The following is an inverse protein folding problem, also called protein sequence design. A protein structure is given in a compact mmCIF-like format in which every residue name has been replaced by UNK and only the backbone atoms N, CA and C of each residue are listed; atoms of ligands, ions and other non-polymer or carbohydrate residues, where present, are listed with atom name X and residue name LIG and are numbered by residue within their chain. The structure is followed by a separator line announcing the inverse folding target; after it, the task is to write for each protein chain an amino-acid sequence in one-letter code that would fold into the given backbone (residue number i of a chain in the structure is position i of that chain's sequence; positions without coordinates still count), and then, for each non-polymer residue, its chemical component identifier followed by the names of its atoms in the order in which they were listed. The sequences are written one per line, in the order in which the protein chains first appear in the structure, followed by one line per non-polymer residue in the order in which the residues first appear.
data_IF_743076543536
#
_entry.id   IF_743076543536
#
_cell.length_a   1.000
_cell.length_b   1.000
_cell.length_c   1.000
_cell.angle_alpha   90.00
_cell.angle_beta   90.00
_cell.angle_gamma   90.00
#
_symmetry.space_group_name_H-M   'P 1'
#
loop_
_entity.id
_entity.type
_entity.pdbx_description
1 polymer ?
#
# COMPACT_ATOMS: atom_id res chain seq x y z
N UNK A 1 -38.88 56.05 -59.77
CA UNK A 1 -38.86 54.46 -59.18
C UNK A 1 -37.06 54.04 -58.82
N UNK A 2 -36.58 55.04 -58.42
CA UNK A 2 -35.13 54.80 -57.88
C UNK A 2 -34.98 55.33 -56.34
N UNK A 3 -35.47 56.22 -55.93
CA UNK A 3 -35.59 56.49 -54.80
C UNK A 3 -35.61 55.66 -53.71
N UNK A 4 -37.14 54.97 -53.70
CA UNK A 4 -37.62 54.39 -52.99
C UNK A 4 -37.10 53.25 -52.31
N UNK A 5 -36.56 52.36 -53.65
CA UNK A 5 -35.32 51.11 -53.26
C UNK A 5 -34.21 51.69 -52.48
N UNK A 6 -33.70 52.24 -52.46
CA UNK A 6 -32.12 53.09 -51.81
C UNK A 6 -32.91 52.98 -50.14
N UNK A 7 -33.71 53.92 -49.62
CA UNK A 7 -34.38 54.16 -48.68
C UNK A 7 -34.69 52.45 -48.04
N UNK A 8 -35.35 51.50 -48.31
CA UNK A 8 -35.49 50.65 -47.89
C UNK A 8 -34.16 49.38 -48.00
N UNK A 9 -33.41 49.71 -48.83
CA UNK A 9 -31.63 49.02 -48.61
C UNK A 9 -30.82 49.47 -47.31
N UNK A 10 -31.23 51.07 -47.16
CA UNK A 10 -30.74 51.56 -46.09
C UNK A 10 -31.45 51.63 -44.68
N UNK A 11 -32.16 50.99 -44.42
CA UNK A 11 -33.65 50.68 -43.38
C UNK A 11 -32.93 49.00 -42.97
N UNK A 12 -32.65 48.42 -44.14
CA UNK A 12 -32.29 46.65 -43.98
C UNK A 12 -30.88 46.83 -43.48
N UNK A 13 -29.53 47.42 -43.93
CA UNK A 13 -28.78 47.60 -43.27
C UNK A 13 -28.59 48.13 -42.10
N UNK A 14 -29.72 49.32 -41.42
CA UNK A 14 -29.62 49.99 -40.18
C UNK A 14 -30.01 48.65 -39.34
N UNK A 15 -31.18 47.79 -39.41
CA UNK A 15 -31.55 46.67 -38.83
C UNK A 15 -30.30 46.14 -38.20
N UNK A 16 -29.34 45.54 -39.30
CA UNK A 16 -28.83 44.28 -39.03
C UNK A 16 -27.57 45.03 -38.47
N UNK A 17 -27.13 46.19 -38.25
CA UNK A 17 -25.99 46.41 -36.92
C UNK A 17 -27.01 46.69 -35.86
N UNK A 18 -28.03 46.79 -35.01
CA UNK A 18 -28.84 46.57 -33.85
C UNK A 18 -29.12 45.59 -33.44
N UNK A 19 -28.49 43.96 -34.23
CA UNK A 19 -28.72 42.96 -33.62
C UNK A 19 -26.94 42.93 -32.73
N UNK A 20 -26.25 43.05 -33.11
CA UNK A 20 -25.06 43.05 -33.06
C UNK A 20 -24.06 43.43 -30.87
N UNK A 21 -25.64 43.89 -29.95
CA UNK A 21 -24.86 44.09 -28.75
C UNK A 21 -25.96 43.39 -28.31
N UNK A 22 -26.30 41.66 -28.19
CA UNK A 22 -26.81 41.09 -26.86
C UNK A 22 -25.55 41.42 -26.25
N UNK A 23 -26.32 41.52 -24.30
CA UNK A 23 -25.31 42.27 -23.77
C UNK A 23 -24.69 40.67 -23.97
N UNK A 24 -23.24 40.60 -23.71
CA UNK A 24 -22.67 39.27 -23.47
C UNK A 24 -23.13 38.93 -21.62
N UNK A 25 -23.78 37.76 -21.83
CA UNK A 25 -24.33 37.22 -20.34
C UNK A 25 -23.39 37.06 -19.44
N UNK A 26 -23.32 37.48 -17.95
CA UNK A 26 -22.41 38.32 -17.51
C UNK A 26 -21.72 36.66 -17.10
N UNK A 27 -20.32 37.04 -17.49
CA UNK A 27 -19.23 35.82 -17.60
C UNK A 27 -19.71 34.17 -15.74
N UNK A 28 -20.48 34.89 -15.16
CA UNK A 28 -20.96 34.34 -13.89
C UNK A 28 -22.65 33.39 -14.11
N UNK A 29 -23.13 32.53 -14.90
CA UNK A 29 -23.94 32.25 -14.82
C UNK A 29 -23.71 30.81 -14.39
N UNK A 30 -23.30 30.28 -13.18
CA UNK A 30 -23.13 28.88 -12.63
C UNK A 30 -24.22 28.57 -12.31
N UNK A 31 -24.04 27.51 -13.00
CA UNK A 31 -25.19 26.10 -13.02
C UNK A 31 -25.14 25.09 -11.83
N UNK A 32 -26.45 24.58 -11.78
CA UNK A 32 -26.51 22.92 -10.99
C UNK A 32 -26.03 22.13 -11.71
N UNK A 33 -25.93 22.44 -13.22
CA UNK A 33 -25.61 21.42 -14.24
C UNK A 33 -24.11 21.29 -14.75
N UNK A 34 -23.38 22.87 -14.50
CA UNK A 34 -22.18 22.30 -14.49
C UNK A 34 -21.17 21.63 -13.13
N UNK A 35 -20.26 20.59 -13.83
CA UNK A 35 -19.47 19.89 -13.15
C UNK A 35 -18.44 20.45 -11.89
N UNK A 36 -18.94 19.97 -10.97
CA UNK A 36 -18.30 20.79 -9.64
C UNK A 36 -16.02 20.74 -9.97
N UNK A 37 -15.79 21.69 -9.95
CA UNK A 37 -14.22 21.94 -10.21
C UNK A 37 -13.34 22.36 -8.30
N UNK A 38 -12.86 21.14 -8.25
CA UNK A 38 -11.91 21.74 -6.98
C UNK A 38 -10.67 22.62 -7.26
N UNK A 39 -10.96 23.57 -6.43
CA UNK A 39 -9.55 24.54 -7.37
C UNK A 39 -8.86 24.72 -6.11
N UNK A 40 -8.92 24.48 -4.72
CA UNK A 40 -8.53 24.28 -3.41
C UNK A 40 -8.81 23.24 -2.61
N UNK A 41 -7.80 22.53 -1.50
CA UNK A 41 -6.18 22.63 -1.55
C UNK A 41 -6.02 22.30 -3.25
N UNK A 42 -4.61 22.37 -3.21
CA UNK A 42 -3.85 21.70 -4.28
C UNK A 42 -2.37 21.45 -3.94
N UNK A 43 -1.70 20.76 -4.05
CA UNK A 43 -0.05 20.52 -3.99
C UNK A 43 0.50 21.34 -4.94
N UNK A 44 1.64 22.06 -4.65
CA UNK A 44 2.62 23.00 -5.54
C UNK A 44 3.25 22.32 -7.00
N UNK A 45 3.49 20.96 -6.53
CA UNK A 45 3.53 20.18 -7.40
C UNK A 45 3.03 19.96 -8.59
N UNK A 46 1.39 20.18 -8.80
CA UNK A 46 -0.06 20.28 -9.24
C UNK A 46 -0.37 18.02 -9.63
N UNK A 47 0.14 17.43 -9.03
CA UNK A 47 0.20 16.36 -9.00
C UNK A 47 -0.87 15.29 -8.19
N UNK A 48 -1.84 16.33 -7.52
CA UNK A 48 -2.93 15.94 -7.33
C UNK A 48 -3.43 15.40 -5.76
N UNK A 49 -2.51 14.94 -5.33
CA UNK A 49 -2.18 14.23 -3.37
C UNK A 49 -1.36 15.55 -2.69
N UNK A 50 -2.58 15.67 -1.37
CA UNK A 50 -2.03 16.11 -0.65
C UNK A 50 -1.45 15.57 1.06
N UNK A 51 -0.86 15.87 1.76
CA UNK A 51 -0.98 15.37 3.03
C UNK A 51 -0.78 16.52 4.08
N UNK A 52 -1.26 15.76 5.18
CA UNK A 52 -1.49 16.26 6.36
C UNK A 52 -0.79 15.39 7.31
N UNK A 53 -0.22 15.93 7.88
CA UNK A 53 1.06 15.37 8.85
C UNK A 53 0.56 16.26 10.81
N UNK A 54 -0.26 15.52 11.22
CA UNK A 54 -0.61 16.62 13.01
C UNK A 54 0.08 15.81 13.68
N UNK A 55 0.59 16.53 14.69
CA UNK A 55 1.57 16.19 15.71
C UNK A 55 1.01 15.62 16.67
N UNK A 56 -0.20 15.52 16.84
CA UNK A 56 -1.08 14.66 18.08
C UNK A 56 -2.69 14.97 18.02
N UNK A 57 -3.41 13.95 18.60
CA UNK A 57 -4.82 14.11 18.17
C UNK A 57 -5.23 15.73 18.75
N UNK A 58 -4.46 16.34 19.35
CA UNK A 58 -5.20 17.70 19.86
C UNK A 58 -4.78 18.66 18.94
N UNK A 59 -3.98 18.16 17.77
CA UNK A 59 -3.98 18.83 16.87
C UNK A 59 -4.75 19.03 15.34
N UNK A 60 -5.87 20.01 15.76
CA UNK A 60 -6.90 20.10 14.66
C UNK A 60 -6.42 19.76 12.57
N UNK A 61 -6.95 19.25 12.18
CA UNK A 61 -6.97 19.66 10.81
C UNK A 61 -7.86 21.07 10.57
N UNK A 62 -7.01 21.66 10.05
CA UNK A 62 -7.89 22.91 9.69
C UNK A 62 -7.64 23.64 8.15
N UNK A 63 -8.24 23.57 7.45
CA UNK A 63 -8.52 23.81 5.42
C UNK A 63 -9.76 23.98 4.77
N UNK A 64 -9.45 24.93 4.22
CA UNK A 64 -10.49 25.59 3.29
C UNK A 64 -10.62 24.44 1.76
N UNK A 65 -11.54 24.74 1.56
CA UNK A 65 -12.16 24.39 -0.39
C UNK A 65 -12.58 25.50 -1.23
N UNK A 66 -12.04 25.89 -1.63
CA UNK A 66 -12.86 26.70 -2.98
C UNK A 66 -12.77 25.66 -3.97
N UNK A 67 -14.42 26.01 -4.36
CA UNK A 67 -15.10 24.97 -5.70
C UNK A 67 -15.49 25.95 -6.44
N UNK A 68 -16.01 25.67 -7.50
CA UNK A 68 -16.96 26.03 -8.64
C UNK A 68 -17.69 25.18 -9.29
N UNK A 69 -18.95 25.25 -9.45
CA UNK A 69 -19.85 26.54 -8.90
C UNK A 69 -20.33 26.47 -7.54
N UNK A 70 -20.02 27.51 -7.18
CA UNK A 70 -19.30 27.43 -5.14
C UNK A 70 -20.98 27.60 -4.82
N UNK A 71 -22.41 28.12 -5.19
CA UNK A 71 -23.90 28.54 -4.93
C UNK A 71 -24.36 26.84 -4.86
N UNK A 72 -24.39 25.81 -5.32
CA UNK A 72 -24.85 24.80 -6.23
C UNK A 72 -23.80 23.08 -5.74
N UNK A 73 -22.73 23.55 -5.07
CA UNK A 73 -21.66 22.45 -4.56
C UNK A 73 -21.82 22.11 -3.12
N UNK A 74 -21.83 21.11 -2.67
CA UNK A 74 -21.54 20.39 -1.43
C UNK A 74 -20.71 20.20 -1.48
N UNK A 75 -19.54 20.31 -0.54
CA UNK A 75 -18.18 19.49 -0.03
C UNK A 75 -18.35 18.46 0.97
N UNK A 76 -17.43 17.39 1.00
CA UNK A 76 -18.30 16.44 1.88
C UNK A 76 -16.52 16.04 2.47
N UNK A 77 -16.07 15.53 3.39
CA UNK A 77 -14.97 15.10 3.77
C UNK A 77 -14.79 13.67 4.02
N UNK A 78 -14.11 13.23 3.96
CA UNK A 78 -14.48 11.72 4.08
C UNK A 78 -12.99 11.31 4.45
N UNK A 79 -12.77 10.33 5.94
CA UNK A 79 -11.46 9.33 5.93
C UNK A 79 -11.79 8.25 6.13
N UNK A 80 -10.80 7.62 5.09
CA UNK A 80 -11.19 5.87 5.15
C UNK A 80 -12.76 5.50 4.74
N UNK A 81 -13.25 6.24 3.92
CA UNK A 81 -14.72 6.39 3.28
C UNK A 81 -15.92 6.42 4.48
N UNK A 82 -15.32 7.18 5.53
CA UNK A 82 -16.18 7.75 6.40
C UNK A 82 -16.16 9.43 6.30
N UNK A 83 -17.28 9.35 6.19
CA UNK A 83 -17.82 11.12 6.19
C UNK A 83 -17.38 11.58 7.21
N UNK A 84 -16.49 12.09 7.73
CA UNK A 84 -15.91 13.26 9.32
C UNK A 84 -16.93 14.45 9.22
N UNK A 85 -17.09 14.87 7.77
CA UNK A 85 -17.01 16.33 7.80
C UNK A 85 -18.33 16.95 6.34
N UNK A 86 -19.40 17.96 6.70
CA UNK A 86 -19.78 18.84 5.70
C UNK A 86 -18.94 20.05 5.55
N UNK A 87 -18.99 20.58 4.92
CA UNK A 87 -18.65 22.11 4.80
C UNK A 87 -17.49 22.35 4.22
N UNK A 88 -17.11 23.87 3.56
CA UNK A 88 -15.86 24.43 2.70
C UNK A 88 -14.67 24.72 3.27
N UNK A 89 -14.87 24.53 4.81
CA UNK A 89 -13.87 24.40 6.20
C UNK A 89 -13.85 23.82 7.03
N UNK A 90 -12.69 22.87 7.31
CA UNK A 90 -12.85 22.15 8.00
C UNK A 90 -11.93 22.21 9.27
N UNK A 91 -12.45 22.03 10.32
CA UNK A 91 -11.70 22.58 12.13
C UNK A 91 -11.88 21.29 12.56
N UNK A 92 -11.34 20.06 12.76
CA UNK A 92 -11.62 18.97 13.54
C UNK A 92 -9.98 18.33 14.26
N UNK A 93 -10.29 17.50 15.08
CA UNK A 93 -9.08 16.62 15.49
C UNK A 93 -9.51 14.80 15.57
N UNK A 94 -9.15 14.53 15.37
CA UNK A 94 -8.90 13.35 14.96
C UNK A 94 -7.94 12.33 15.65
N UNK A 95 -8.67 10.88 16.06
CA UNK A 95 -7.79 9.56 16.52
C UNK A 95 -6.13 9.61 16.17
N UNK A 96 -5.36 9.29 16.58
CA UNK A 96 -4.02 8.63 15.89
C UNK A 96 -4.36 7.90 14.92
N UNK A 97 -3.94 8.14 13.99
CA UNK A 97 -3.96 6.51 12.84
C UNK A 97 -3.06 7.33 11.74
N UNK A 98 -3.25 6.40 10.54
CA UNK A 98 -3.28 6.99 9.11
C UNK A 98 -4.26 6.94 8.44
N UNK A 99 -4.86 7.85 7.42
CA UNK A 99 -6.13 8.20 7.22
C UNK A 99 -5.88 8.10 5.74
N UNK A 100 -6.77 7.44 4.49
CA UNK A 100 -6.66 8.19 3.79
C UNK A 100 -7.78 9.33 3.45
N UNK A 101 -7.64 10.42 2.98
CA UNK A 101 -8.56 11.40 2.65
C UNK A 101 -9.52 11.36 1.30
N UNK A 102 -10.20 11.80 1.41
CA UNK A 102 -11.21 12.16 0.10
C UNK A 102 -12.07 13.53 0.10
N UNK A 103 -11.72 14.65 -0.46
CA UNK A 103 -12.63 15.43 -0.39
C UNK A 103 -14.00 15.89 -1.91
N UNK A 104 -14.99 15.24 -1.77
CA UNK A 104 -15.92 15.31 -2.24
C UNK A 104 -16.82 16.43 -2.79
N UNK A 105 -16.47 17.29 -3.66
CA UNK A 105 -17.74 17.94 -4.42
C UNK A 105 -18.80 17.29 -4.93
N UNK A 106 -20.05 18.20 -4.71
CA UNK A 106 -21.65 17.26 -5.36
C UNK A 106 -22.10 18.32 -5.68
N UNK A 107 -22.70 18.47 -6.83
CA UNK A 107 -23.35 19.90 -6.94
C UNK A 107 -25.17 19.21 -6.92
N UNK A 108 -25.47 19.85 -6.99
CA UNK A 108 -27.19 19.89 -7.21
C UNK A 108 -27.65 18.78 -7.93
N UNK A 109 -27.32 18.56 -9.30
CA UNK A 109 -27.51 17.84 -10.08
C UNK A 109 -26.74 16.59 -9.97
N UNK A 110 -25.93 16.57 -9.12
CA UNK A 110 -25.50 15.30 -8.57
C UNK A 110 -24.04 14.65 -9.36
N UNK A 111 -24.17 16.20 -9.84
CA UNK A 111 -22.27 15.70 -10.39
C UNK A 111 -21.45 15.99 -9.21
N UNK A 112 -20.63 15.10 -9.63
CA UNK A 112 -19.18 14.94 -8.76
C UNK A 112 -17.58 14.52 -9.03
N UNK A 113 -17.02 15.32 -8.28
CA UNK A 113 -15.50 15.80 -8.24
C UNK A 113 -15.09 15.47 -6.96
N UNK A 114 -13.59 14.69 -7.14
CA UNK A 114 -13.19 14.07 -5.99
C UNK A 114 -11.03 14.89 -6.03
N UNK A 115 -11.11 14.85 -4.44
CA UNK A 115 -9.66 15.13 -4.68
C UNK A 115 -9.03 14.13 -3.30
N UNK A 116 -8.14 13.13 -3.51
CA UNK A 116 -7.42 12.65 -2.60
C UNK A 116 -5.99 13.13 -1.75
N UNK A 117 -6.16 12.41 -0.84
CA UNK A 117 -4.87 12.77 -0.12
C UNK A 117 -4.63 11.99 1.20
N UNK A 118 -3.76 12.21 2.03
CA UNK A 118 -3.44 11.29 3.30
C UNK A 118 -3.91 12.22 4.82
N UNK A 119 -3.40 11.49 5.61
CA UNK A 119 -3.74 12.55 7.07
C UNK A 119 -3.34 11.75 7.94
N UNK A 120 -2.01 11.94 8.77
CA UNK A 120 -1.14 10.71 9.84
C UNK A 120 -1.54 12.28 10.61
N UNK A 121 -2.17 11.36 12.01
CA UNK A 121 -2.04 11.86 13.43
C UNK A 121 -1.07 10.61 14.22
N UNK A 122 -0.23 11.68 14.58
CA UNK A 122 0.97 10.54 15.41
C UNK A 122 -0.04 10.59 16.79
N UNK A 123 0.33 9.39 17.55
CA UNK A 123 -0.08 9.46 18.92
C UNK A 123 1.09 10.40 20.03
N UNK A 124 0.57 10.47 21.03
CA UNK A 124 1.65 10.95 22.11
C UNK A 124 1.83 9.63 22.21
N UNK A 125 3.17 10.42 23.14
CA UNK A 125 4.12 9.18 23.22
C UNK A 125 3.88 7.70 24.74
N UNK A 126 2.68 8.36 25.32
CA UNK A 126 2.16 8.02 26.77
C UNK A 126 0.60 7.11 26.01
N UNK A 127 0.15 7.31 24.90
CA UNK A 127 -0.70 6.79 24.33
C UNK A 127 -1.08 5.19 23.98
N UNK A 128 -1.81 4.79 24.33
CA UNK A 128 -1.76 3.47 23.32
C UNK A 128 -2.12 3.67 22.06
N UNK A 129 -1.53 2.80 21.16
CA UNK A 129 -1.14 2.65 20.23
C UNK A 129 -0.35 1.58 19.30
N UNK A 130 -1.43 1.38 18.09
CA UNK A 130 -1.02 0.12 17.08
C UNK A 130 -1.05 0.83 15.89
N UNK A 131 -0.29 1.04 15.01
CA UNK A 131 -0.40 0.82 13.50
C UNK A 131 -1.19 0.08 12.38
N UNK A 132 -1.59 -0.43 11.37
CA UNK A 132 -1.66 -0.87 10.79
C UNK A 132 -0.46 -1.19 9.98
N UNK A 133 -0.39 -2.37 9.25
CA UNK A 133 0.76 -3.36 8.49
C UNK A 133 0.41 -1.94 7.16
N UNK A 134 1.54 -2.14 6.69
CA UNK A 134 1.74 -1.54 5.17
C UNK A 134 0.76 -2.08 4.30
N UNK A 135 0.39 -3.76 4.31
CA UNK A 135 -0.94 -4.43 3.62
C UNK A 135 -1.59 -4.32 4.22
N UNK A 136 -2.23 -3.37 5.16
CA UNK A 136 -3.14 -3.28 5.93
C UNK A 136 -3.87 -4.22 6.58
N UNK A 137 -4.23 -4.23 7.42
CA UNK A 137 -5.22 -5.82 8.89
C UNK A 137 -5.72 -6.08 8.40
N UNK A 138 -5.78 -7.50 7.92
CA UNK A 138 -6.48 -7.99 7.30
C UNK A 138 -7.32 -9.46 8.76
N UNK A 139 -8.39 -9.63 9.15
CA UNK A 139 -8.50 -10.35 10.52
C UNK A 139 -10.17 -11.13 9.63
N UNK A 140 -10.06 -12.67 10.41
CA UNK A 140 -11.07 -13.49 10.43
C UNK A 140 -11.24 -13.88 11.84
N UNK A 141 -12.82 -13.64 11.34
CA UNK A 141 -13.57 -13.98 12.93
C UNK A 141 -12.92 -15.05 13.84
N UNK A 142 -13.71 -15.42 14.97
CA UNK A 142 -13.07 -16.60 15.87
C UNK A 142 -11.49 -16.90 15.72
N UNK A 143 -10.87 -16.34 15.19
CA UNK A 143 -9.13 -16.50 15.02
C UNK A 143 -8.72 -15.46 16.18
N UNK A 144 -7.63 -16.41 16.68
CA UNK A 144 -6.82 -15.08 17.96
C UNK A 144 -5.97 -14.30 16.94
N UNK A 145 -5.61 -12.87 17.32
CA UNK A 145 -4.65 -12.03 16.43
C UNK A 145 -3.80 -11.67 17.35
N UNK A 146 -2.82 -10.86 16.54
CA UNK A 146 -1.89 -9.82 17.50
C UNK A 146 -2.24 -9.00 16.86
N UNK A 147 -1.85 -7.94 17.89
CA UNK A 147 -0.96 -6.72 17.02
C UNK A 147 -0.63 -6.07 18.01
N UNK A 148 0.67 -5.76 17.43
CA UNK A 148 1.78 -4.69 17.69
C UNK A 148 1.66 -3.51 17.73
N UNK A 149 2.59 -3.03 18.76
CA UNK A 149 2.84 -1.15 19.19
C UNK A 149 2.84 -0.75 20.37
N UNK A 150 2.68 0.11 20.88
CA UNK A 150 2.95 1.34 21.91
C UNK A 150 2.26 1.15 22.75
N UNK A 151 2.67 0.96 24.60
CA UNK A 151 1.49 1.32 25.68
C UNK A 151 0.25 -0.31 25.40
N UNK A 152 0.41 -0.88 24.85
CA UNK A 152 -0.71 -1.75 24.71
C UNK A 152 -1.28 -2.66 25.94
N UNK A 153 -0.41 -2.45 26.85
CA UNK A 153 -0.81 -2.56 28.70
C UNK A 153 -2.02 -1.79 29.23
N UNK A 154 -1.84 -0.29 28.43
CA UNK A 154 -2.97 0.06 29.33
C UNK A 154 -4.32 0.16 28.61
N UNK A 155 -4.50 -0.47 27.25
CA UNK A 155 -5.96 -0.83 26.60
C UNK A 155 -6.58 -1.64 27.77
N UNK A 156 -7.97 -1.47 27.81
CA UNK A 156 -8.76 -2.40 28.80
C UNK A 156 -9.78 -3.07 28.00
N UNK A 157 -9.94 -2.37 26.69
CA UNK A 157 -11.00 -3.34 25.54
C UNK A 157 -10.55 -2.47 24.40
N UNK A 158 -10.73 -3.30 23.51
CA UNK A 158 -10.37 -3.10 22.06
C UNK A 158 -11.93 -3.20 21.68
N UNK A 159 -12.20 -1.67 20.80
CA UNK A 159 -13.24 -1.56 20.05
C UNK A 159 -13.52 -1.76 18.35
N UNK A 160 -14.49 -2.77 17.78
CA UNK A 160 -14.72 -2.05 16.59
C UNK A 160 -15.98 -1.57 16.45
N UNK A 161 -15.52 -0.67 15.38
CA UNK A 161 -17.23 0.81 14.80
C UNK A 161 -16.72 1.14 13.54
N UNK A 162 -17.95 1.27 13.17
CA UNK A 162 -18.23 1.99 11.44
C UNK A 162 -17.81 3.43 11.81
N UNK A 163 -17.12 3.94 12.62
CA UNK A 163 -17.03 4.99 12.86
C UNK A 163 -15.60 5.59 13.42
N UNK A 164 -14.72 6.41 13.24
CA UNK A 164 -13.25 6.79 13.75
C UNK A 164 -13.07 7.59 14.96
N UNK A 165 -14.74 7.27 15.33
CA UNK A 165 -15.15 8.15 17.02
C UNK A 165 -15.33 7.41 17.87
N UNK A 166 -15.58 5.72 17.40
CA UNK A 166 -16.23 4.89 18.38
C UNK A 166 -17.49 4.79 18.53
N UNK A 167 -18.57 6.16 17.83
CA UNK A 167 -19.69 6.40 18.21
C UNK A 167 -20.53 5.03 17.66
N UNK A 168 -20.58 4.75 16.89
CA UNK A 168 -21.09 3.13 16.19
C UNK A 168 -20.66 1.95 16.54
N UNK A 169 -20.27 1.20 18.10
CA UNK A 169 -19.51 0.38 18.40
C UNK A 169 -20.40 -0.87 18.04
N UNK A 170 -19.26 -1.53 16.95
CA UNK A 170 -20.24 -3.21 16.17
C UNK A 170 -20.06 -3.77 17.75
N UNK A 171 -18.68 -3.66 17.91
CA UNK A 171 -17.87 -5.19 19.30
C UNK A 171 -17.10 -4.23 19.78
N UNK A 172 -17.53 -4.92 21.73
CA UNK A 172 -16.06 -4.66 22.17
C UNK A 172 -15.22 -5.71 23.45
N UNK A 173 -14.32 -5.88 22.94
CA UNK A 173 -13.56 -6.84 23.43
C UNK A 173 -12.47 -6.74 24.29
N UNK A 174 -12.83 -7.79 25.18
CA UNK A 174 -11.09 -7.91 25.33
C UNK A 174 -10.27 -8.36 25.23
N UNK A 175 -9.01 -7.80 25.58
CA UNK A 175 -7.94 -8.71 24.95
C UNK A 175 -7.34 -10.30 26.01
N UNK A 176 -7.19 -11.42 25.35
CA UNK A 176 -7.11 -12.58 25.08
C UNK A 176 -5.30 -12.72 26.26
N UNK A 177 -4.56 -11.78 25.90
CA UNK A 177 -3.22 -11.25 26.56
C UNK A 177 -3.04 -10.11 26.01
N UNK A 178 -2.02 -9.21 26.83
CA UNK A 178 -1.50 -7.87 26.59
C UNK A 178 -0.10 -7.77 27.33
N UNK A 179 0.61 -7.18 26.89
CA UNK A 179 1.75 -6.47 26.76
C UNK A 179 2.00 -5.05 26.23
N UNK A 180 3.08 -4.20 27.21
CA UNK A 180 3.54 -3.04 26.07
C UNK A 180 3.29 -2.84 24.65
N UNK A 181 4.11 -4.06 24.12
CA UNK A 181 4.64 -4.07 22.86
C UNK A 181 3.38 -4.47 22.12
N UNK A 182 2.64 -5.20 22.86
CA UNK A 182 1.62 -6.43 21.83
C UNK A 182 0.43 -6.59 22.76
N UNK A 183 -0.94 -6.78 21.61
CA UNK A 183 -1.55 -7.29 22.47
C UNK A 183 -2.60 -8.57 21.56
N UNK A 184 -3.20 -9.32 22.10
CA UNK A 184 -3.85 -10.46 21.39
C UNK A 184 -5.54 -10.63 21.52
N UNK A 185 -6.13 -10.81 21.10
CA UNK A 185 -7.85 -11.23 20.63
C UNK A 185 -8.69 -12.02 19.86
N UNK A 186 -9.09 -11.98 20.04
CA UNK A 186 -10.07 -12.94 19.26
C UNK A 186 -11.51 -12.12 18.58
N UNK A 187 -11.72 -11.99 17.14
CA UNK A 187 -12.74 -10.86 17.06
C UNK A 187 -13.97 -11.75 16.95
N UNK A 188 -14.86 -11.73 17.18
CA UNK A 188 -16.63 -11.89 17.35
C UNK A 188 -17.02 -12.28 15.74
N UNK A 189 -18.51 -13.51 16.23
CA UNK A 189 -18.46 -12.82 14.30
C UNK A 189 -19.07 -11.32 13.94
N UNK A 190 -18.40 -11.29 12.67
CA UNK A 190 -18.53 -9.93 12.45
C UNK A 190 -18.36 -10.18 10.76
N UNK A 191 -19.56 -9.35 10.03
CA UNK A 191 -19.98 -9.72 8.54
C UNK A 191 -18.35 -8.73 8.02
N UNK A 192 -18.25 -9.22 6.46
CA UNK A 192 -17.20 -9.13 5.53
C UNK A 192 -17.32 -7.51 5.86
N UNK A 193 -16.02 -6.30 5.56
CA UNK A 193 -16.06 -4.97 5.99
C UNK A 193 -14.68 -4.44 6.60
N UNK A 194 -15.46 -3.05 6.00
CA UNK A 194 -13.71 -2.25 6.78
C UNK A 194 -14.14 -1.57 7.89
N UNK A 195 -14.02 -1.87 8.98
CA UNK A 195 -14.04 -1.49 10.25
C UNK A 195 -12.89 -0.42 10.63
N UNK A 196 -13.21 0.62 12.13
CA UNK A 196 -12.10 0.61 12.99
C UNK A 196 -11.86 0.60 14.23
N UNK A 197 -10.61 0.47 14.17
CA UNK A 197 -10.07 -0.42 15.16
C UNK A 197 -9.44 0.49 16.54
N UNK A 198 -10.74 0.51 17.79
CA UNK A 198 -10.08 1.41 18.59
C UNK A 198 -9.38 0.93 20.28
N UNK A 199 -8.91 1.47 20.63
CA UNK A 199 -8.23 0.71 22.04
C UNK A 199 -8.87 2.14 22.95
N UNK A 200 -9.65 1.20 24.05
CA UNK A 200 -10.36 1.58 25.20
C UNK A 200 -9.10 1.79 26.71
N UNK A 201 -9.18 2.61 27.02
CA UNK A 201 -8.27 2.42 28.69
C UNK A 201 -9.29 2.02 29.70
N UNK A 202 -8.78 2.11 31.28
CA UNK A 202 -9.65 2.06 32.28
C UNK A 202 -10.33 3.27 32.40
N UNK A 203 -10.45 4.54 31.68
CA UNK A 203 -11.29 5.18 31.95
C UNK A 203 -12.02 5.49 30.93
N UNK A 204 -12.21 4.66 30.09
CA UNK A 204 -13.13 4.68 28.91
C UNK A 204 -12.40 5.62 27.87
N UNK A 205 -11.66 6.37 27.47
CA UNK A 205 -10.90 7.25 26.42
C UNK A 205 -10.29 6.17 25.92
N UNK A 206 -10.98 6.72 24.53
CA UNK A 206 -10.75 6.10 22.95
C UNK A 206 -9.60 6.67 22.19
N UNK A 207 -8.47 5.65 21.49
CA UNK A 207 -7.65 6.18 20.97
C UNK A 207 -7.33 5.46 19.75
N UNK A 208 -7.17 5.67 18.55
CA UNK A 208 -7.38 4.85 17.18
C UNK A 208 -5.96 3.88 17.08
N UNK A 209 -6.56 3.13 16.53
CA UNK A 209 -5.21 2.07 16.29
C UNK A 209 -5.92 1.47 14.60
N UNK A 210 -6.14 2.57 13.48
CA UNK A 210 -5.89 2.28 12.12
C UNK A 210 -7.23 1.26 11.55
N UNK A 211 -7.67 0.86 10.88
CA UNK A 211 -8.64 -0.12 10.38
C UNK A 211 -8.46 -1.57 10.11
N UNK A 212 -9.11 -2.07 10.17
CA UNK A 212 -9.37 -3.58 9.71
C UNK A 212 -10.26 -4.06 8.86
N UNK A 213 -9.74 -4.75 8.17
CA UNK A 213 -10.95 -5.30 6.50
C UNK A 213 -11.07 -6.87 7.62
N UNK A 214 -12.26 -7.38 7.49
CA UNK A 214 -12.91 -8.42 8.21
C UNK A 214 -13.13 -9.36 7.26
N UNK A 215 -12.67 -10.69 6.49
CA UNK A 215 -13.21 -11.54 5.94
C UNK A 215 -14.03 -12.79 6.41
N UNK A 216 -14.98 -13.30 6.12
CA UNK A 216 -15.46 -14.63 6.65
C UNK A 216 -14.88 -15.33 5.59
N UNK A 217 -14.82 -15.25 4.23
CA UNK A 217 -14.13 -16.32 3.24
C UNK A 217 -12.53 -16.24 3.17
N UNK A 218 -12.01 -17.22 2.47
CA UNK A 218 -10.60 -17.14 2.19
C UNK A 218 -10.07 -16.25 1.41
N UNK A 219 -9.09 -15.30 1.31
CA UNK A 219 -8.72 -13.99 0.71
C UNK A 219 -7.07 -14.08 0.75
N UNK A 220 -6.42 -14.35 -0.06
CA UNK A 220 -5.06 -14.34 -0.42
C UNK A 220 -4.37 -12.84 -0.15
N UNK A 221 -3.26 -12.05 0.23
CA UNK A 221 -3.34 -10.96 0.42
C UNK A 221 -1.78 -11.15 -0.13
N UNK A 222 -0.72 -11.80 -0.24
CA UNK A 222 0.85 -11.53 -0.58
C UNK A 222 1.39 -13.11 -0.99
N UNK A 223 2.52 -12.83 -1.67
CA UNK A 223 3.01 -14.32 -2.31
C UNK A 223 2.50 -14.36 -3.49
N UNK A 224 1.66 -13.97 -4.05
CA UNK A 224 1.16 -14.68 -5.54
C UNK A 224 1.62 -13.53 -6.11
N UNK A 225 2.05 -12.87 -6.91
CA UNK A 225 2.99 -11.39 -7.76
C UNK A 225 4.02 -12.15 -7.69
N UNK A 226 4.88 -13.08 -7.32
CA UNK A 226 6.00 -13.60 -8.62
C UNK A 226 6.03 -15.66 -7.85
N UNK A 227 6.68 -16.00 -8.48
CA UNK A 227 6.18 -17.26 -8.69
C UNK A 227 7.48 -18.33 -8.65
N UNK A 228 8.29 -18.81 -7.66
CA UNK A 228 9.64 -18.89 -7.68
C UNK A 228 9.52 -20.45 -8.17
N UNK A 229 9.36 -20.45 -9.72
CA UNK A 229 9.26 -21.76 -10.46
C UNK A 229 10.72 -22.91 -10.10
N UNK A 230 9.93 -23.96 -9.64
CA UNK A 230 10.00 -25.16 -9.12
C UNK A 230 10.51 -25.44 -8.12
N UNK A 231 10.74 -24.33 -7.06
CA UNK A 231 10.94 -24.05 -5.82
C UNK A 231 9.79 -23.90 -4.62
N UNK A 232 9.71 -23.71 -3.13
CA UNK A 232 8.80 -23.85 -2.38
C UNK A 232 8.30 -22.46 -2.82
N UNK A 233 7.15 -22.35 -2.47
CA UNK A 233 6.35 -21.05 -2.47
C UNK A 233 5.03 -20.52 -1.82
N UNK A 234 5.36 -19.95 -0.79
CA UNK A 234 4.61 -19.73 0.16
C UNK A 234 3.33 -17.93 -0.30
N UNK A 235 2.36 -18.37 -0.41
CA UNK A 235 1.09 -17.44 -0.58
C UNK A 235 0.47 -17.50 1.21
N UNK A 236 0.59 -16.03 1.58
CA UNK A 236 -0.12 -15.74 2.78
C UNK A 236 -1.72 -14.99 2.95
N UNK A 237 -2.27 -15.04 3.29
CA UNK A 237 -3.72 -14.52 3.53
C UNK A 237 -4.72 -15.15 4.88
N UNK A 238 -5.83 -14.74 4.52
CA UNK A 238 -6.86 -15.49 6.00
C UNK A 238 -7.97 -16.13 5.56
N UNK A 239 -8.07 -16.93 6.50
CA UNK A 239 -9.58 -18.15 6.16
C UNK A 239 -8.68 -18.93 5.07
N UNK A 240 -7.41 -19.68 5.00
CA UNK A 240 -6.67 -20.34 3.75
C UNK A 240 -6.67 -21.99 4.14
N UNK A 241 -6.98 -22.39 5.38
CA UNK A 241 -7.01 -23.45 6.25
C UNK A 241 -8.50 -24.63 5.06
N UNK A 242 -8.87 -23.87 4.20
CA UNK A 242 -9.76 -24.73 3.60
C UNK A 242 -9.24 -24.56 2.02
N UNK A 243 -8.60 -24.44 1.58
CA UNK A 243 -7.59 -24.26 0.13
C UNK A 243 -7.32 -25.92 0.23
N UNK A 244 -7.67 -26.06 -1.13
CA UNK A 244 -7.89 -27.40 -1.70
C UNK A 244 -6.56 -27.13 -3.02
N UNK A 245 -6.72 -26.24 -3.71
CA UNK A 245 -6.25 -26.18 -5.18
C UNK A 245 -5.62 -25.04 -5.42
N UNK A 246 -4.29 -24.89 -5.72
CA UNK A 246 -3.83 -24.16 -6.77
C UNK A 246 -3.80 -24.12 -8.22
N UNK A 247 -4.25 -23.17 -9.05
CA UNK A 247 -4.08 -23.39 -10.50
C UNK A 247 -3.21 -22.46 -11.05
N UNK A 248 -2.15 -22.75 -11.66
CA UNK A 248 -1.14 -21.89 -12.45
C UNK A 248 -1.37 -22.15 -13.84
N UNK A 249 -1.88 -21.60 -14.84
CA UNK A 249 -2.09 -21.42 -16.31
C UNK A 249 -3.03 -22.77 -16.36
N UNK A 250 -2.40 -24.22 -16.53
CA UNK A 250 -3.22 -25.39 -17.04
C UNK A 250 -3.01 -26.43 -15.99
N UNK A 251 -2.36 -25.61 -15.12
CA UNK A 251 -1.67 -26.77 -14.38
C UNK A 251 -2.12 -26.52 -12.54
N UNK A 252 -2.78 -27.69 -12.33
CA UNK A 252 -3.44 -28.04 -11.20
C UNK A 252 -2.47 -28.51 -9.97
N UNK A 253 -2.28 -27.94 -9.18
CA UNK A 253 -1.66 -28.27 -7.82
C UNK A 253 -2.47 -28.89 -6.76
N UNK A 254 -2.20 -29.96 -6.10
CA UNK A 254 -3.09 -30.35 -4.91
C UNK A 254 -2.27 -30.75 -3.79
N UNK A 255 -1.09 -30.86 -4.15
CA UNK A 255 -0.32 -31.10 -2.70
C UNK A 255 -0.04 -29.87 -1.74
N UNK A 256 -0.53 -29.48 -1.42
CA UNK A 256 -0.84 -28.11 0.04
C UNK A 256 -0.26 -28.48 0.93
N UNK A 257 0.59 -27.71 1.58
CA UNK A 257 0.50 -27.61 3.22
C UNK A 257 -0.51 -25.96 3.53
N UNK A 258 -1.57 -26.09 4.25
CA UNK A 258 -2.59 -25.22 4.77
C UNK A 258 -2.41 -25.71 6.00
N UNK A 259 -2.56 -23.65 6.28
CA UNK A 259 -2.83 -23.19 7.60
C UNK A 259 -4.02 -22.33 7.87
N UNK A 260 -4.25 -21.32 8.33
CA UNK A 260 -5.24 -20.46 8.65
C UNK A 260 -4.78 -19.20 7.70
N UNK A 261 -3.33 -19.07 7.65
CA UNK A 261 -2.73 -17.83 7.36
C UNK A 261 -2.13 -18.08 5.80
N UNK A 262 -1.32 -19.33 5.50
CA UNK A 262 -0.94 -19.60 4.52
C UNK A 262 -1.13 -20.52 3.43
N UNK A 263 -0.63 -20.60 2.61
CA UNK A 263 -0.57 -22.00 1.60
C UNK A 263 0.53 -22.28 1.04
N UNK A 264 1.32 -23.69 1.30
CA UNK A 264 2.36 -23.68 0.73
C UNK A 264 2.62 -24.65 -0.16
N UNK A 265 3.46 -24.62 -1.25
CA UNK A 265 3.54 -25.49 -2.29
C UNK A 265 4.58 -25.31 -2.99
N UNK A 266 4.88 -26.57 -3.62
CA UNK A 266 5.63 -26.59 -4.75
C UNK A 266 5.67 -26.19 -5.76
N UNK A 267 6.10 -24.58 -6.55
CA UNK A 267 5.63 -23.80 -7.69
C UNK A 267 5.88 -24.64 -8.65
N UNK A 268 4.60 -24.70 -9.87
CA UNK A 268 5.56 -25.51 -11.08
C UNK A 268 6.59 -24.70 -12.14
N UNK A 269 7.62 -25.68 -12.31
CA UNK A 269 8.61 -25.58 -13.21
C UNK A 269 8.21 -24.94 -14.47
N UNK A 270 7.80 -23.38 -14.47
CA UNK A 270 7.60 -23.02 -15.66
C UNK A 270 8.90 -21.91 -16.39
N UNK A 271 8.61 -21.58 -17.50
CA UNK A 271 9.32 -20.89 -18.14
C UNK A 271 9.13 -18.97 -17.64
N UNK A 272 10.10 -18.49 -17.47
CA UNK A 272 10.00 -16.98 -17.56
C UNK A 272 9.17 -16.55 -18.32
N UNK A 273 7.87 -15.96 -17.97
CA UNK A 273 6.54 -15.50 -18.42
C UNK A 273 5.88 -14.86 -17.32
N UNK A 274 4.28 -14.47 -17.41
CA UNK A 274 2.86 -14.45 -17.28
C UNK A 274 1.83 -15.36 -17.11
N UNK A 275 1.35 -15.82 -15.80
CA UNK A 275 0.64 -16.98 -15.68
C UNK A 275 -0.31 -16.45 -15.06
N UNK A 276 -1.68 -17.00 -15.42
CA UNK A 276 -2.60 -16.55 -14.74
C UNK A 276 -2.45 -17.92 -13.35
N UNK A 277 -3.31 -17.45 -11.95
CA UNK A 277 -2.93 -18.10 -11.01
C UNK A 277 -4.28 -17.73 -10.26
N UNK A 278 -4.98 -18.81 -10.21
CA UNK A 278 -6.33 -19.17 -9.16
C UNK A 278 -6.08 -20.11 -8.25
N UNK A 279 -6.77 -20.44 -6.79
CA UNK A 279 -6.95 -20.75 -6.03
C UNK A 279 -8.04 -21.06 -5.41
N UNK A 280 -8.59 -22.46 -4.86
CA UNK A 280 -10.07 -22.97 -5.06
C UNK A 280 -9.82 -23.53 -3.61
N UNK A 281 -11.13 -23.40 -2.96
CA UNK A 281 -11.31 -24.18 -1.61
C UNK A 281 -11.69 -25.55 -2.21
N UNK A 282 -12.13 -26.47 -0.85
CA UNK A 282 -12.68 -28.09 -1.02
C UNK A 282 -14.00 -28.05 -1.61
N UNK A 283 -14.75 -27.19 -1.53
CA UNK A 283 -16.16 -26.76 -1.53
C UNK A 283 -15.92 -26.30 -3.37
N UNK A 284 -14.90 -25.90 -3.98
CA UNK A 284 -14.62 -25.45 -4.94
C UNK A 284 -14.91 -23.99 -5.62
N UNK A 285 -15.43 -23.12 -4.24
CA UNK A 285 -15.72 -21.43 -4.62
C UNK A 285 -13.76 -21.25 -4.83
N UNK A 286 -13.76 -19.76 -5.17
CA UNK A 286 -12.36 -19.20 -5.14
C UNK A 286 -11.80 -18.50 -4.40
N UNK A 287 -11.03 -18.10 -4.06
CA UNK A 287 -10.35 -17.38 -3.17
C UNK A 287 -9.94 -16.16 -3.62
N UNK A 288 -10.70 -15.17 -3.27
CA UNK A 288 -10.02 -14.16 -3.62
C UNK A 288 -8.79 -13.09 -3.19
N UNK A 289 -8.20 -12.83 -4.34
CA UNK A 289 -6.74 -11.97 -4.22
C UNK A 289 -7.13 -10.49 -3.78
N UNK A 290 -6.68 -9.79 -2.83
CA UNK A 290 -6.79 -8.38 -2.64
C UNK A 290 -5.65 -7.90 -3.23
N UNK A 291 -6.03 -6.82 -3.98
CA UNK A 291 -4.99 -6.32 -4.88
C UNK A 291 -5.16 -4.44 -4.80
N UNK A 292 -4.55 -3.44 -5.42
CA UNK A 292 -4.72 -2.63 -5.16
C UNK A 292 -6.01 -1.67 -6.15
N UNK A 293 -6.35 -2.71 -7.21
CA UNK A 293 -7.71 -2.64 -7.74
C UNK A 293 -8.85 -3.18 -7.25
N UNK A 294 -8.53 -3.97 -6.10
CA UNK A 294 -9.89 -4.41 -5.47
C UNK A 294 -9.63 -6.18 -5.27
N UNK A 295 -11.08 -6.74 -4.94
CA UNK A 295 -10.63 -8.17 -4.41
C UNK A 295 -11.10 -8.87 -5.72
N UNK A 296 -10.22 -9.96 -6.59
CA UNK A 296 -9.98 -10.50 -7.67
C UNK A 296 -10.35 -12.33 -7.74
N UNK A 297 -10.60 -12.73 -8.28
CA UNK A 297 -10.83 -14.49 -8.23
C UNK A 297 -9.68 -14.92 -8.65
N UNK A 298 -8.65 -13.95 -10.09
CA UNK A 298 -7.81 -14.51 -10.22
C UNK A 298 -6.90 -13.07 -11.12
N UNK A 299 -5.53 -13.64 -10.48
CA UNK A 299 -4.01 -12.46 -10.78
C UNK A 299 -3.56 -13.27 -11.73
N UNK A 300 -2.83 -12.44 -12.48
CA UNK A 300 -1.49 -12.68 -12.91
C UNK A 300 0.05 -12.50 -12.04
N UNK A 301 0.39 -14.17 -11.99
CA UNK A 301 1.38 -14.08 -11.19
C UNK A 301 2.85 -14.46 -12.33
N UNK A 302 4.01 -13.95 -11.66
CA UNK A 302 5.13 -14.21 -13.02
C UNK A 302 6.74 -14.75 -12.61
N UNK A 303 6.85 -15.90 -13.82
CA UNK A 303 8.44 -16.32 -13.04
C UNK A 303 9.20 -15.02 -13.88
N UNK A 304 10.08 -14.80 -12.70
CA UNK A 304 11.04 -13.88 -12.88
C UNK A 304 12.08 -14.59 -13.94
N UNK A 305 13.08 -13.52 -14.58
CA UNK A 305 13.72 -13.64 -15.24
C UNK A 305 15.20 -14.12 -14.47
N UNK A 306 15.13 -14.00 -12.67
CA UNK A 306 15.81 -13.74 -11.63
C UNK A 306 15.37 -14.04 -10.66
N UNK A 307 15.57 -14.77 -9.58
CA UNK A 307 14.66 -14.90 -8.06
C UNK A 307 15.83 -13.92 -7.22
N UNK A 308 15.01 -12.89 -6.95
CA UNK A 308 14.95 -11.97 -5.90
C UNK A 308 15.80 -12.88 -4.75
N UNK A 309 16.69 -12.58 -3.58
CA UNK A 309 17.19 -13.10 -2.33
C UNK A 309 17.23 -11.89 -1.51
N UNK A 310 17.55 -10.97 -1.71
CA UNK A 310 17.67 -9.61 -0.96
C UNK A 310 17.15 -8.54 -1.21
N UNK A 311 16.46 -7.42 -1.01
CA UNK A 311 15.94 -6.03 -1.20
C UNK A 311 16.74 -5.19 -0.76
N UNK A 312 16.88 -3.99 -0.60
CA UNK A 312 17.34 -2.89 -0.40
C UNK A 312 16.65 -1.79 -0.41
N UNK A 313 17.44 -0.32 -0.10
CA UNK A 313 18.54 0.07 -0.51
C UNK A 313 19.52 0.10 0.35
N UNK A 314 20.59 -0.30 0.73
CA UNK A 314 21.88 -0.08 1.83
C UNK A 314 23.01 0.27 1.13
N UNK A 315 23.33 1.66 1.44
CA UNK A 315 25.10 2.00 1.32
C UNK A 315 26.01 1.18 2.20
N UNK A 316 26.94 0.80 1.95
CA UNK A 316 27.95 -0.52 1.94
C UNK A 316 28.77 1.18 2.58
N UNK A 317 29.52 0.35 3.62
CA UNK A 317 30.49 1.24 4.45
C UNK A 317 31.88 -0.62 4.48
N UNK A 318 33.16 -0.31 4.72
CA UNK A 318 33.70 -1.10 5.36
C UNK A 318 33.87 -1.19 7.15
N UNK A 319 33.12 0.10 7.56
CA UNK A 319 33.04 0.11 8.94
C UNK A 319 31.62 -0.22 10.07
N UNK A 320 30.56 0.52 9.16
CA UNK A 320 29.56 -0.06 9.78
C UNK A 320 28.07 -0.59 8.82
N UNK A 321 27.94 -0.56 7.85
CA UNK A 321 26.69 -1.03 7.23
C UNK A 321 27.34 -2.05 5.72
N UNK A 322 26.35 -3.35 6.50
CA UNK A 322 26.76 -4.00 5.22
C UNK A 322 25.46 -4.94 4.89
N UNK A 323 25.22 -5.36 3.46
CA UNK A 323 24.28 -6.13 3.27
C UNK A 323 25.06 -7.78 3.89
N UNK A 324 23.27 -8.26 4.00
CA UNK A 324 23.46 -9.78 4.87
C UNK A 324 22.16 -10.31 4.14
N UNK A 325 22.55 -11.30 3.27
CA UNK A 325 21.90 -12.35 2.68
C UNK A 325 22.14 -13.19 3.91
N UNK A 326 20.80 -14.22 5.13
CA UNK A 326 20.74 -15.10 5.98
C UNK A 326 21.08 -16.34 5.13
N UNK A 327 21.17 -17.38 5.40
CA UNK A 327 21.66 -18.93 5.62
C UNK A 327 19.91 -19.04 4.63
N UNK A 328 18.85 -18.47 5.44
CA UNK A 328 17.46 -18.96 4.79
C UNK A 328 17.16 -18.59 3.46
N UNK A 329 17.31 -17.71 3.16
CA UNK A 329 17.55 -16.90 1.86
C UNK A 329 18.31 -17.65 1.00
N UNK A 330 19.44 -18.24 1.75
CA UNK A 330 20.83 -18.59 0.49
C UNK A 330 19.87 -20.22 -0.06
N UNK A 331 19.28 -20.81 1.15
CA UNK A 331 19.22 -21.97 0.40
C UNK A 331 18.03 -22.27 -0.29
N UNK A 332 17.79 -21.12 -1.00
CA UNK A 332 16.92 -21.33 -2.20
C UNK A 332 17.80 -21.15 -3.35
N UNK A 333 19.18 -20.99 -3.25
CA UNK A 333 20.13 -20.67 -4.33
C UNK A 333 20.93 -22.12 -4.73
N UNK A 334 20.26 -22.85 -5.91
CA UNK A 334 21.16 -23.88 -6.17
C UNK A 334 22.37 -23.36 -6.42
N UNK A 335 23.42 -24.86 -6.36
CA UNK A 335 24.85 -24.85 -6.49
C UNK A 335 25.03 -24.73 -7.88
N UNK A 336 25.91 -23.85 -8.68
CA UNK A 336 25.62 -23.14 -9.63
C UNK A 336 25.03 -22.46 -10.50
N UNK A 337 24.05 -21.80 -9.89
CA UNK A 337 23.40 -20.63 -10.16
C UNK A 337 24.50 -19.32 -10.24
N UNK A 338 23.69 -18.58 -11.10
CA UNK A 338 24.69 -16.85 -11.29
C UNK A 338 23.74 -16.38 -10.19
N UNK A 339 24.24 -15.51 -9.07
CA UNK A 339 24.02 -14.40 -7.84
C UNK A 339 24.66 -13.32 -8.95
N UNK A 340 23.41 -12.31 -9.02
CA UNK A 340 23.42 -11.13 -9.30
C UNK A 340 23.15 -9.85 -8.42
N UNK A 341 24.00 -8.86 -8.36
CA UNK A 341 24.54 -7.62 -7.19
C UNK A 341 24.08 -6.63 -7.74
N UNK A 342 23.34 -6.17 -7.78
CA UNK A 342 22.07 -4.61 -8.13
C UNK A 342 22.68 -3.42 -7.19
N UNK A 343 23.52 -2.59 -7.68
CA UNK A 343 23.89 -1.30 -7.00
C UNK A 343 23.64 -0.08 -7.70
N UNK A 344 23.50 1.22 -7.02
CA UNK A 344 24.01 2.56 -7.36
C UNK A 344 25.16 2.91 -6.92
N UNK A 345 25.58 3.93 -7.58
CA UNK A 345 27.06 4.34 -7.56
C UNK A 345 27.18 5.74 -7.25
N UNK A 346 26.72 6.12 -6.23
CA UNK A 346 26.71 7.52 -5.38
C UNK A 346 27.49 8.28 -5.60
N UNK A 347 28.23 9.78 -5.29
CA UNK A 347 28.99 10.55 -5.16
C UNK A 347 30.14 10.14 -4.01
N UNK A 348 30.91 9.59 -4.00
CA UNK A 348 31.39 9.06 -2.77
C UNK A 348 33.17 9.33 -3.47
N UNK A 349 34.37 9.04 -2.19
CA UNK A 349 35.97 9.41 -2.70
C UNK A 349 36.36 7.83 -3.42
N UNK A 350 35.39 6.50 -3.26
CA UNK A 350 35.73 5.57 -3.69
C UNK A 350 34.39 5.25 -3.92
N UNK A 351 34.91 3.62 -4.86
CA UNK A 351 33.89 2.47 -5.14
C UNK A 351 34.59 1.22 -4.98
N UNK A 352 33.98 0.08 -4.14
CA UNK A 352 34.67 -0.90 -4.00
C UNK A 352 33.43 -1.64 -3.38
N UNK A 353 33.63 -2.87 -4.02
CA UNK A 353 32.51 -4.20 -3.66
C UNK A 353 33.64 -5.37 -3.31
N UNK A 354 33.15 -6.46 -2.33
CA UNK A 354 33.52 -7.22 -2.07
C UNK A 354 32.49 -8.70 -1.83
N UNK A 355 32.04 -9.43 -1.83
CA UNK A 355 31.21 -10.72 -1.36
C UNK A 355 31.74 -11.35 -0.96
N UNK A 356 31.52 -12.10 0.28
CA UNK A 356 32.10 -12.96 1.55
C UNK A 356 30.91 -13.44 2.36
N UNK A 357 31.55 -14.44 2.80
CA UNK A 357 30.76 -14.83 3.88
C UNK A 357 31.01 -14.04 5.95
N UNK A 358 30.48 -14.04 6.64
CA UNK A 358 30.84 -13.48 7.56
C UNK A 358 31.96 -13.56 8.33
N UNK A 359 32.72 -12.81 8.93
CA UNK A 359 34.31 -13.08 9.40
C UNK A 359 35.53 -13.50 8.32
N UNK A 360 34.97 -12.98 6.89
CA UNK A 360 35.92 -13.29 5.86
C UNK A 360 36.39 -14.71 5.76
N UNK A 361 35.53 -15.72 5.95
CA UNK A 361 35.81 -17.66 5.95
C UNK A 361 35.79 -17.50 4.83
N UNK A 362 35.25 -17.11 3.76
CA UNK A 362 34.76 -17.45 2.05
C UNK A 362 34.88 -16.19 1.41
N UNK A 363 35.43 -16.31 0.23
CA UNK A 363 35.01 -15.42 -0.47
C UNK A 363 34.46 -15.63 -1.83
N UNK A 364 32.94 -15.16 -2.64
CA UNK A 364 32.40 -15.28 -3.11
C UNK A 364 33.20 -14.71 -4.61
N UNK A 365 33.38 -13.41 -4.42
CA UNK A 365 34.15 -12.12 -4.83
C UNK A 365 35.11 -11.39 -4.08
N UNK A 366 36.58 -11.95 -4.80
CA UNK A 366 37.04 -10.75 -4.07
C UNK A 366 37.03 -9.27 -3.83
N UNK A 367 37.82 -8.24 -3.25
CA UNK A 367 37.12 -6.99 -3.39
C UNK A 367 37.61 -6.68 -4.46
N UNK A 368 36.76 -5.72 -5.54
CA UNK A 368 36.97 -4.60 -7.10
C UNK A 368 37.00 -3.42 -6.05
N UNK A 369 38.15 -3.04 -7.13
CA UNK A 369 38.21 -1.66 -7.19
C UNK A 369 37.18 -0.89 -8.22
N UNK A 370 36.79 0.60 -8.13
CA UNK A 370 36.54 1.02 -9.22
C UNK A 370 35.07 0.39 -9.93
N UNK A 371 33.80 0.10 -9.21
CA UNK A 371 33.04 -0.25 -9.28
C UNK A 371 32.15 0.53 -10.42
N UNK A 372 32.49 2.01 -10.83
CA UNK A 372 31.73 2.73 -11.51
C UNK A 372 31.92 2.09 -12.72
N UNK A 373 33.19 1.53 -13.18
CA UNK A 373 33.43 0.97 -14.54
C UNK A 373 33.28 -0.37 -14.60
N UNK A 374 32.48 -1.03 -13.93
CA UNK A 374 31.48 -2.40 -13.62
C UNK A 374 30.34 -2.68 -14.33
N UNK A 375 30.37 -3.90 -15.28
CA UNK A 375 29.02 -4.46 -14.83
C UNK A 375 27.72 -4.26 -13.87
N UNK A 376 26.72 -3.35 -14.02
CA UNK A 376 25.90 -3.09 -13.14
C UNK A 376 24.18 -3.77 -13.92
N UNK A 377 24.10 -5.29 -13.19
CA UNK A 377 24.25 -6.50 -11.86
C UNK A 377 25.86 -6.46 -12.01
N UNK A 378 26.45 -6.82 -11.31
CA UNK A 378 27.67 -7.56 -10.90
C UNK A 378 27.34 -9.01 -10.24
N UNK A 379 27.96 -10.28 -11.45
CA UNK A 379 27.30 -11.51 -11.28
C UNK A 379 28.76 -12.21 -10.53
N UNK A 380 28.32 -13.05 -9.93
CA UNK A 380 29.45 -14.18 -10.03
C UNK A 380 28.46 -16.07 -9.64
N UNK A 381 29.73 -17.11 -9.68
CA UNK A 381 28.65 -18.53 -9.46
C UNK A 381 28.80 -18.78 -8.00
N UNK A 382 27.40 -19.40 -7.74
CA UNK A 382 27.40 -19.64 -6.45
C UNK A 382 28.33 -21.23 -6.43
N UNK A 383 29.48 -21.43 -6.01
CA UNK A 383 29.75 -22.90 -5.50
C UNK A 383 29.30 -23.53 -4.32
N UNK A 384 29.65 -25.24 -4.36
CA UNK A 384 29.65 -25.82 -3.47
C UNK A 384 30.51 -25.49 -2.02
N UNK A 385 31.75 -24.89 -2.50
CA UNK A 385 32.15 -24.39 -1.61
C UNK A 385 31.84 -22.93 -0.80
N UNK A 386 31.23 -22.35 -1.17
CA UNK A 386 30.51 -21.22 -1.18
C UNK A 386 29.25 -21.49 -0.31
N UNK A 387 28.87 -22.67 -0.73
CA UNK A 387 27.26 -23.25 -0.17
C UNK A 387 27.50 -23.75 1.65
N UNK A 388 28.77 -24.64 1.58
CA UNK A 388 28.95 -24.94 2.62
C UNK A 388 29.86 -23.94 3.68
N UNK A 389 30.24 -22.41 3.01
CA UNK A 389 30.41 -21.41 3.83
C UNK A 389 29.49 -20.97 4.18
N UNK A 390 28.16 -20.48 3.53
CA UNK A 390 27.09 -20.61 3.92
C UNK A 390 26.59 -20.87 5.43
N UNK A 391 26.50 -22.46 4.87
CA UNK A 391 26.24 -23.34 5.89
C UNK A 391 26.44 -23.07 7.38
N UNK A 392 28.01 -22.93 7.35
CA UNK A 392 28.69 -22.86 8.68
C UNK A 392 28.83 -21.52 9.35
N UNK A 393 28.39 -20.45 8.45
CA UNK A 393 28.53 -18.89 8.72
C UNK A 393 27.31 -18.00 9.20
N UNK A 394 26.30 -18.86 8.76
CA UNK A 394 24.89 -18.05 8.51
C UNK A 394 24.53 -17.41 7.56
N UNK A 395 25.27 -16.71 6.74
CA UNK A 395 24.85 -15.49 5.67
C UNK A 395 25.94 -15.72 4.64
N UNK A 396 25.42 -14.92 3.03
CA UNK A 396 26.54 -13.96 2.39
C UNK A 396 26.19 -12.94 2.72
N UNK A 397 27.69 -12.31 2.97
CA UNK A 397 27.35 -10.58 2.78
C UNK A 397 28.12 -10.34 1.67
N UNK A 398 27.61 -9.10 1.58
CA UNK A 398 28.14 -7.81 0.18
C UNK A 398 28.79 -6.76 1.89
N UNK A 399 29.95 -6.36 1.32
CA UNK A 399 30.92 -5.46 1.88
C UNK A 399 31.43 -4.41 0.94
N UNK A 400 31.68 -3.11 1.41
CA UNK A 400 32.75 -2.13 0.39
C UNK A 400 32.43 -1.24 0.92
N UNK A 401 32.26 -0.12 -0.10
CA UNK A 401 32.82 1.09 0.10
C UNK A 401 31.79 1.98 -0.94
N UNK A 402 30.77 3.57 -0.77
CA UNK A 402 30.90 4.18 -1.27
C UNK A 402 29.37 3.65 -2.70
N UNK A 403 28.82 2.23 -2.44
CA UNK A 403 28.17 1.58 -3.08
C UNK A 403 26.80 1.76 -2.71
N UNK A 404 25.19 1.76 -2.94
CA UNK A 404 23.92 1.61 -2.35
C UNK A 404 23.75 0.58 -3.03
N UNK A 405 23.74 -0.80 -2.53
CA UNK A 405 23.18 -2.21 -2.74
C UNK A 405 21.17 -1.96 -3.00
N UNK A 406 21.13 -2.05 -4.27
CA UNK A 406 19.66 -1.99 -3.78
C UNK A 406 18.67 -3.29 -4.09
N UNK A 407 19.56 -4.45 -4.34
CA UNK A 407 18.61 -5.89 -4.68
C UNK A 407 19.89 -7.00 -5.15
N UNK A 408 20.01 -8.34 -4.72
CA UNK A 408 20.26 -9.25 -4.72
C UNK A 408 19.54 -10.41 -5.30
N UNK A 409 19.81 -11.05 -6.59
CA UNK A 409 19.43 -12.06 -7.29
C UNK A 409 19.83 -13.30 -7.56
N UNK A 410 19.59 -14.24 -8.33
CA UNK A 410 19.77 -15.41 -8.75
C UNK A 410 19.06 -16.12 -9.96
N UNK A 411 20.01 -16.55 -10.55
CA UNK A 411 19.17 -17.57 -11.73
C UNK A 411 20.22 -18.46 -12.47
#
# INVERSE_FOLDING_TARGET
MKTKNIMLLIAMAAATILTGCQPEAPFDTQSPDDAPLILTPYNESGTGTFTYDLVNPDTPLYDSVTVTPSKYTTINWYLDKYMVYTGTKIDMCFPAGNYNLTIEAVTQAGLRTERTGTVTVHPYDYDPYSAAPAAGRHLAPGVETQIDGQNLSKAKTIVIANDIFGSEVVHTITPTYQEDGFLKFILPDTEDGTYFLLLQDADSKLYGADNIDVHNGAVALAGFAEMPAGNEWVITGVNLQKVAKVKVADIEITDLQVTDNSVTLTAPALEVGEYALSIFNEDGSAVLFITNEGAVEQVKTIVPSETTIWTGPVTIDWNADLVKVEASAMAAVPVGATIYVYFEVPEAEYHAMRVTTPWWDYDFLPQVDGMEGQPNPYSFTYEAAGKEAVDRTGAMSVVGFGLTITKITFK
#
